data_IF_828332241993
#
_entry.id   IF_828332241993
#
_cell.length_a   1.000
_cell.length_b   1.000
_cell.length_c   1.000
_cell.angle_alpha   90.00
_cell.angle_beta   90.00
_cell.angle_gamma   90.00
#
_symmetry.space_group_name_H-M   'P 1'
#
loop_
_entity.id
_entity.type
_entity.pdbx_description
1 polymer ?
#
# COMPACT_ATOMS: atom_id res chain seq x y z
N UNK A 1 21.19 -26.95 9.55
CA UNK A 1 19.66 -26.41 9.68
C UNK A 1 18.96 -25.35 8.70
N UNK A 2 17.09 -25.89 8.71
CA UNK A 2 17.03 -24.82 7.40
C UNK A 2 16.37 -23.76 7.90
N UNK A 3 17.02 -22.98 7.17
CA UNK A 3 17.06 -21.18 7.24
C UNK A 3 15.55 -20.75 6.83
N UNK A 4 15.15 -20.26 7.13
CA UNK A 4 13.69 -18.93 7.02
C UNK A 4 13.95 -18.47 6.43
N UNK A 5 13.47 -17.48 5.45
CA UNK A 5 13.31 -16.13 5.57
C UNK A 5 12.49 -15.50 4.97
N UNK A 6 12.05 -13.99 5.70
CA UNK A 6 10.91 -13.67 5.02
C UNK A 6 11.12 -12.15 5.20
N UNK A 7 10.04 -11.30 3.98
CA UNK A 7 10.04 -9.90 3.68
C UNK A 7 9.14 -9.39 4.18
N UNK A 8 9.09 -8.48 4.36
CA UNK A 8 8.03 -7.58 4.42
C UNK A 8 7.50 -6.18 3.41
N UNK A 9 7.72 -6.67 2.33
CA UNK A 9 7.77 -5.73 0.96
C UNK A 9 5.91 -5.61 0.52
N UNK A 10 5.58 -4.56 0.28
CA UNK A 10 4.07 -4.45 -0.11
C UNK A 10 3.55 -4.74 -0.90
N UNK A 11 4.06 -5.08 -2.18
CA UNK A 11 3.70 -5.48 -2.97
C UNK A 11 3.93 -6.85 -3.31
N UNK A 12 3.44 -8.30 -3.52
CA UNK A 12 3.73 -9.81 -3.25
C UNK A 12 4.01 -10.50 -4.66
N UNK A 13 2.83 -10.25 -5.81
CA UNK A 13 3.05 -11.27 -7.09
C UNK A 13 4.52 -10.80 -7.52
N UNK A 14 5.10 -9.49 -7.61
CA UNK A 14 6.47 -9.81 -8.77
C UNK A 14 7.43 -9.89 -8.07
N UNK A 15 7.57 -9.63 -6.57
CA UNK A 15 8.72 -9.96 -5.63
C UNK A 15 8.99 -11.44 -4.79
N UNK A 16 7.47 -11.60 -5.16
CA UNK A 16 7.48 -13.54 -4.96
C UNK A 16 8.14 -14.20 -6.29
N UNK A 17 7.83 -13.97 -7.57
CA UNK A 17 8.77 -14.28 -8.25
C UNK A 17 10.17 -14.65 -8.47
N UNK A 18 10.20 -13.08 -8.29
CA UNK A 18 12.14 -12.75 -8.69
C UNK A 18 12.75 -13.85 -7.01
N UNK A 19 12.21 -13.64 -5.86
CA UNK A 19 12.55 -14.12 -4.94
C UNK A 19 12.74 -15.70 -4.86
N UNK A 20 11.77 -16.15 -5.61
CA UNK A 20 11.27 -18.25 -5.88
C UNK A 20 12.60 -18.09 -6.92
N UNK A 21 13.21 -17.32 -8.00
CA UNK A 21 14.29 -18.11 -8.97
C UNK A 21 15.85 -17.68 -8.35
N UNK A 22 16.02 -16.99 -6.72
CA UNK A 22 17.09 -17.36 -6.32
C UNK A 22 16.99 -17.86 -5.15
N UNK A 23 16.01 -18.46 -4.64
CA UNK A 23 15.88 -19.30 -3.47
C UNK A 23 16.65 -20.72 -3.61
N UNK A 24 17.81 -20.57 -2.31
CA UNK A 24 18.14 -22.27 -2.49
C UNK A 24 17.61 -23.14 -2.41
N UNK A 25 17.82 -24.79 -2.02
CA UNK A 25 16.65 -25.67 -2.12
C UNK A 25 16.53 -26.30 -0.40
N UNK A 26 17.66 -25.52 0.72
CA UNK A 26 17.74 -25.50 1.65
C UNK A 26 16.96 -24.40 2.80
N UNK A 27 16.50 -23.36 1.94
CA UNK A 27 16.19 -22.48 2.45
C UNK A 27 14.34 -22.24 2.45
N UNK A 28 13.87 -21.45 3.03
CA UNK A 28 12.60 -21.52 3.28
C UNK A 28 12.20 -20.25 3.29
N UNK A 29 10.88 -20.05 2.67
CA UNK A 29 10.79 -18.55 2.18
C UNK A 29 9.35 -18.37 2.72
N UNK A 30 8.45 -17.20 3.29
CA UNK A 30 7.37 -17.50 3.37
C UNK A 30 7.26 -15.53 3.28
N UNK A 31 6.52 -14.65 3.18
CA UNK A 31 6.41 -13.46 2.36
C UNK A 31 5.11 -12.75 3.35
N UNK A 32 5.78 -11.80 4.07
CA UNK A 32 4.94 -11.57 5.15
C UNK A 32 4.83 -9.57 4.53
N UNK A 33 3.69 -8.70 5.15
CA UNK A 33 3.37 -7.50 5.16
C UNK A 33 2.46 -7.08 6.21
N UNK A 34 3.58 -6.68 7.05
CA UNK A 34 3.20 -5.52 8.64
C UNK A 34 2.70 -4.68 7.87
N UNK A 35 0.73 -4.29 8.12
CA UNK A 35 0.58 -3.06 7.96
C UNK A 35 0.61 -1.96 8.99
N UNK A 36 2.12 -1.79 9.27
CA UNK A 36 2.73 -0.58 10.17
C UNK A 36 3.94 0.17 9.48
N UNK A 37 3.81 0.93 9.93
CA UNK A 37 4.74 2.42 9.43
C UNK A 37 4.21 3.75 9.38
N UNK A 38 5.03 4.35 9.18
CA UNK A 38 4.98 6.25 8.83
C UNK A 38 5.32 6.30 7.82
N UNK A 39 5.03 7.87 7.89
CA UNK A 39 5.47 8.68 6.42
C UNK A 39 6.97 9.26 6.03
N UNK A 40 7.85 8.85 7.42
CA UNK A 40 9.03 9.08 7.41
C UNK A 40 9.78 8.03 7.43
N UNK A 41 10.85 7.78 7.04
CA UNK A 41 11.53 6.68 6.70
C UNK A 41 12.82 6.68 7.72
N UNK A 42 13.71 6.02 7.86
CA UNK A 42 14.96 5.57 9.06
C UNK A 42 14.67 4.77 9.93
N UNK A 43 15.98 4.24 10.86
CA UNK A 43 15.81 3.44 11.85
C UNK A 43 15.26 4.41 12.96
N UNK A 44 15.74 5.51 13.01
CA UNK A 44 15.30 6.75 14.18
C UNK A 44 13.93 7.23 14.15
N UNK A 45 13.45 6.78 13.58
CA UNK A 45 11.86 6.88 13.26
C UNK A 45 11.18 5.35 13.92
N UNK A 46 11.67 4.34 14.25
CA UNK A 46 11.21 3.23 15.25
C UNK A 46 10.67 2.90 16.22
N UNK A 47 9.72 2.93 16.44
CA UNK A 47 9.09 2.43 17.61
C UNK A 47 8.80 1.26 18.26
N UNK A 48 9.38 0.60 19.57
CA UNK A 48 9.06 -0.42 20.14
C UNK A 48 7.32 -1.01 19.96
N UNK A 49 6.75 -0.38 19.66
CA UNK A 49 5.09 -0.94 20.17
C UNK A 49 4.56 -0.77 17.89
N UNK A 50 5.43 -0.61 17.12
CA UNK A 50 4.75 -0.20 16.18
C UNK A 50 4.04 -1.19 15.46
N UNK A 51 4.22 -2.46 15.82
CA UNK A 51 3.70 -3.52 15.19
C UNK A 51 2.14 -3.97 16.24
N UNK A 52 2.20 -3.34 17.51
CA UNK A 52 0.93 -3.32 18.30
C UNK A 52 -0.35 -3.32 17.60
N UNK A 53 -1.26 -4.14 17.78
CA UNK A 53 -2.14 -3.90 17.16
C UNK A 53 -2.84 -3.65 15.92
N UNK A 54 -1.44 -3.88 14.98
CA UNK A 54 -1.48 -3.50 13.58
C UNK A 54 -1.80 -5.08 13.08
N UNK A 55 -2.49 -5.35 11.33
CA UNK A 55 -2.46 -6.43 10.69
C UNK A 55 -1.22 -6.26 10.43
N UNK A 56 -0.57 -8.00 10.58
CA UNK A 56 0.38 -8.58 9.44
C UNK A 56 -0.14 -9.73 8.53
N UNK A 57 0.18 -9.39 7.38
CA UNK A 57 -0.26 -10.46 5.94
C UNK A 57 0.87 -11.28 6.34
N UNK A 58 0.25 -12.82 6.22
CA UNK A 58 1.14 -14.03 5.91
C UNK A 58 0.82 -14.10 4.71
N UNK A 59 1.79 -14.55 3.45
CA UNK A 59 0.87 -15.21 2.15
C UNK A 59 1.29 -16.84 2.18
N UNK A 60 0.21 -17.02 2.07
CA UNK A 60 0.02 -18.54 2.07
C UNK A 60 -0.50 -19.13 0.47
N UNK A 61 0.47 -19.67 -0.10
CA UNK A 61 0.34 -20.51 -1.51
C UNK A 61 0.11 -22.15 -1.59
N UNK A 62 -0.03 -22.69 -1.89
CA UNK A 62 -0.48 -24.09 -2.23
C UNK A 62 0.39 -24.97 -1.97
N UNK A 63 1.97 -24.49 -1.89
CA UNK A 63 3.44 -24.65 -1.32
C UNK A 63 3.69 -24.38 -0.14
N UNK A 64 3.21 -23.66 0.69
CA UNK A 64 4.13 -22.98 1.59
C UNK A 64 3.98 -24.19 3.18
N UNK A 65 5.33 -23.92 3.35
CA UNK A 65 5.30 -24.96 4.75
C UNK A 65 4.28 -24.52 5.78
N UNK A 66 3.86 -25.32 6.37
CA UNK A 66 2.57 -25.03 7.14
C UNK A 66 3.42 -24.94 8.19
N UNK A 67 4.50 -25.43 9.01
CA UNK A 67 5.40 -25.63 10.40
C UNK A 67 5.76 -24.55 10.52
N UNK A 68 6.79 -23.86 9.34
CA UNK A 68 7.25 -22.36 8.81
C UNK A 68 5.69 -21.25 8.85
N UNK A 69 5.17 -21.63 8.62
CA UNK A 69 3.97 -20.75 8.69
C UNK A 69 3.77 -20.19 10.21
N UNK A 70 2.96 -21.12 10.71
CA UNK A 70 2.94 -21.64 12.22
C UNK A 70 4.33 -20.95 12.87
N UNK A 71 5.25 -21.31 12.46
CA UNK A 71 6.21 -19.99 13.49
C UNK A 71 6.18 -18.97 13.11
N UNK A 72 6.41 -18.33 11.99
CA UNK A 72 6.16 -17.08 11.52
C UNK A 72 4.55 -16.10 12.03
N UNK A 73 3.67 -17.29 11.85
CA UNK A 73 2.51 -16.37 12.56
C UNK A 73 2.60 -16.15 14.22
N UNK A 74 3.37 -17.18 14.88
CA UNK A 74 3.60 -16.92 16.42
C UNK A 74 4.71 -15.82 16.51
N UNK A 75 5.83 -15.97 15.93
CA UNK A 75 6.65 -14.56 15.42
C UNK A 75 6.26 -13.25 15.64
N UNK A 76 5.08 -13.20 15.09
CA UNK A 76 4.60 -11.73 14.30
C UNK A 76 3.24 -11.31 15.77
N UNK A 77 2.87 -12.63 16.04
CA UNK A 77 2.05 -12.48 17.45
C UNK A 77 2.70 -11.93 18.48
N UNK A 78 4.02 -12.31 19.24
CA UNK A 78 4.76 -11.59 20.09
C UNK A 78 5.13 -10.32 20.06
N UNK A 79 5.24 -10.17 18.08
CA UNK A 79 5.35 -8.49 18.13
C UNK A 79 4.17 -7.69 18.37
N UNK A 80 2.74 -8.03 18.88
CA UNK A 80 1.68 -7.40 18.82
C UNK A 80 0.62 -7.53 17.72
N UNK A 81 0.96 -8.18 16.92
CA UNK A 81 0.63 -7.86 15.52
C UNK A 81 -1.10 -9.50 15.42
N UNK A 82 -1.96 -8.39 14.64
CA UNK A 82 -2.97 -9.09 14.48
C UNK A 82 -2.71 -10.04 13.24
N UNK A 83 -2.77 -11.26 12.87
CA UNK A 83 -2.61 -12.39 12.05
C UNK A 83 -3.90 -12.56 10.94
N UNK A 84 -3.17 -12.25 9.42
CA UNK A 84 -4.57 -13.01 8.31
C UNK A 84 -3.53 -13.64 7.33
N UNK A 85 -3.95 -15.09 6.74
CA UNK A 85 -3.25 -15.32 5.91
C UNK A 85 -3.87 -14.93 4.34
N UNK A 86 -3.21 -14.85 3.13
CA UNK A 86 -3.95 -15.11 1.89
C UNK A 86 -3.17 -15.03 1.05
N UNK A 87 -3.56 -15.37 -0.61
CA UNK A 87 -2.35 -15.49 -1.20
C UNK A 87 -1.71 -14.33 -1.82
N UNK A 88 -0.64 -14.61 -3.18
CA UNK A 88 0.16 -12.96 -3.35
C UNK A 88 -1.39 -12.44 -3.98
N UNK A 89 -2.34 -13.33 -5.17
CA UNK A 89 -2.73 -12.65 -6.14
C UNK A 89 -3.80 -11.73 -5.36
N UNK A 90 -5.04 -12.41 -4.17
CA UNK A 90 -5.19 -11.30 -3.68
C UNK A 90 -4.99 -10.46 -2.60
N UNK A 91 -3.55 -10.54 -2.43
CA UNK A 91 -3.19 -9.32 -1.56
C UNK A 91 -3.40 -8.19 -2.37
N UNK A 92 -2.41 -8.52 -3.28
CA UNK A 92 -1.75 -7.34 -4.56
C UNK A 92 -3.37 -6.58 -5.03
N UNK A 93 -4.20 -7.84 -5.11
CA UNK A 93 -5.71 -7.07 -5.54
C UNK A 93 -6.12 -6.21 -4.13
N UNK A 94 -6.66 -6.82 -2.86
CA UNK A 94 -6.69 -6.13 -2.09
C UNK A 94 -5.77 -4.28 -1.77
N UNK A 95 -4.31 -4.81 -1.81
CA UNK A 95 -3.69 -3.47 -1.66
C UNK A 95 -3.93 -2.22 -2.98
N UNK A 96 -4.16 -2.93 -3.72
CA UNK A 96 -4.35 -1.78 -4.81
C UNK A 96 -5.42 -1.11 -4.88
N UNK A 97 -6.53 -1.43 -4.11
CA UNK A 97 -7.54 -0.43 -3.71
C UNK A 97 -7.40 0.23 -2.24
N UNK A 98 -7.12 -0.43 -1.10
CA UNK A 98 -6.95 -0.22 0.07
C UNK A 98 -5.97 0.96 0.72
N UNK A 99 -4.58 0.58 -0.39
CA UNK A 99 -3.86 1.28 -0.06
C UNK A 99 -3.08 1.77 -0.92
N UNK A 100 -2.49 1.19 -2.58
CA UNK A 100 -1.80 2.05 -3.26
C UNK A 100 -2.56 2.72 -4.11
N UNK A 101 -3.92 2.67 -4.23
CA UNK A 101 -4.87 4.19 -4.66
C UNK A 101 -5.13 5.04 -4.12
N UNK A 102 -5.39 5.30 -2.96
CA UNK A 102 -4.82 6.07 -2.01
C UNK A 102 -4.02 7.27 -2.20
N UNK A 103 -2.81 6.88 -1.97
CA UNK A 103 -1.65 7.28 -2.00
C UNK A 103 -1.30 7.56 -3.91
N UNK A 104 -1.69 7.11 -4.53
CA UNK A 104 -1.98 7.96 -6.18
C UNK A 104 -2.49 8.75 -5.99
N UNK A 105 -3.70 9.18 -5.61
CA UNK A 105 -5.02 9.64 -5.48
C UNK A 105 -4.22 10.98 -4.79
N UNK A 106 -3.67 10.91 -3.44
CA UNK A 106 -2.96 12.13 -3.06
C UNK A 106 -1.76 13.10 -3.89
N UNK A 107 -0.67 12.01 -4.41
CA UNK A 107 0.15 12.63 -5.44
C UNK A 107 -0.75 13.57 -6.67
N UNK A 108 -1.65 12.81 -6.85
CA UNK A 108 -2.61 14.16 -8.05
C UNK A 108 -3.22 15.11 -7.61
N UNK A 109 -3.83 15.03 -6.28
CA UNK A 109 -4.63 15.85 -5.90
C UNK A 109 -3.82 16.96 -5.53
N UNK A 110 -2.52 16.83 -4.63
CA UNK A 110 -1.14 17.71 -4.64
C UNK A 110 -0.82 18.35 -5.95
N UNK A 111 -0.36 17.68 -7.10
CA UNK A 111 -0.02 17.82 -8.21
C UNK A 111 -1.31 18.43 -8.88
N UNK A 112 -2.83 18.62 -8.87
CA UNK A 112 -3.76 19.06 -9.62
C UNK A 112 -3.55 20.86 -8.68
N UNK A 113 -3.41 20.62 -7.60
CA UNK A 113 -3.09 21.80 -6.80
C UNK A 113 -2.18 23.14 -7.35
N UNK A 114 -0.75 22.14 -7.48
CA UNK A 114 0.47 23.09 -7.73
C UNK A 114 -0.11 23.41 -9.49
N UNK A 115 -1.16 22.43 -10.25
CA UNK A 115 -0.25 22.79 -11.55
C UNK A 115 -1.84 24.20 -11.77
N UNK A 116 -2.75 24.05 -10.84
CA UNK A 116 -3.46 25.20 -10.76
C UNK A 116 -3.29 26.52 -9.86
N UNK A 117 -2.05 26.53 -8.86
CA UNK A 117 -1.40 27.19 -8.58
C UNK A 117 -0.13 27.83 -9.94
N UNK A 118 0.14 27.42 -10.07
CA UNK A 118 1.15 28.02 -11.42
C UNK A 118 0.38 28.69 -12.22
N UNK A 119 -0.71 28.34 -12.60
CA UNK A 119 -1.84 28.90 -14.00
C UNK A 119 -2.35 30.02 -13.62
N UNK A 120 -2.34 30.29 -11.77
CA UNK A 120 -3.07 31.38 -11.25
C UNK A 120 -1.85 32.93 -11.05
N UNK A 121 -0.46 32.21 -11.08
CA UNK A 121 0.50 33.04 -10.96
C UNK A 121 0.43 33.27 -9.29
N UNK A 122 -0.41 32.74 -8.69
CA UNK A 122 -0.54 33.34 -7.02
C UNK A 122 -0.57 32.10 -6.37
N UNK A 123 0.17 32.34 -5.38
CA UNK A 123 0.60 30.98 -4.00
C UNK A 123 -1.04 31.03 -3.40
N UNK A 124 -1.86 29.95 -4.18
CA UNK A 124 -3.01 30.06 -3.30
C UNK A 124 -3.44 28.53 -2.38
N UNK A 125 -2.14 27.59 -2.37
CA UNK A 125 -2.35 26.75 -1.74
C UNK A 125 -2.09 26.79 -0.31
N UNK A 126 -1.63 28.45 0.55
CA UNK A 126 -1.91 28.69 1.68
C UNK A 126 -2.96 28.76 1.98
N UNK A 127 -4.17 28.95 1.41
CA UNK A 127 -5.45 28.91 1.59
C UNK A 127 -6.20 27.75 2.23
N UNK A 128 -5.43 26.29 1.66
CA UNK A 128 -5.78 25.50 1.85
C UNK A 128 -6.67 25.27 3.56
N UNK A 129 -7.31 24.39 4.10
CA UNK A 129 -7.29 23.82 4.91
C UNK A 129 -6.88 22.35 5.42
N UNK A 130 -7.81 21.30 6.73
CA UNK A 130 -7.40 20.15 6.74
C UNK A 130 -7.31 19.29 5.82
N UNK A 131 -8.38 19.52 4.71
CA UNK A 131 -8.26 18.53 3.66
C UNK A 131 -7.16 18.32 2.93
N UNK A 132 -6.73 19.18 2.36
CA UNK A 132 -5.74 19.32 1.37
C UNK A 132 -4.33 19.01 1.89
N UNK A 133 -4.67 19.30 3.57
CA UNK A 133 -3.08 19.02 4.04
C UNK A 133 -2.77 17.48 4.78
N UNK A 134 -3.93 16.85 4.93
CA UNK A 134 -4.30 15.31 5.05
C UNK A 134 -3.59 14.86 3.65
N UNK A 135 -4.16 15.24 2.53
CA UNK A 135 -3.48 14.55 1.02
C UNK A 135 -2.07 15.09 1.03
N UNK A 136 -1.60 16.23 1.53
CA UNK A 136 0.20 16.47 1.52
C UNK A 136 0.64 15.62 1.79
N UNK A 137 -0.02 15.61 3.83
CA UNK A 137 1.33 14.40 4.32
C UNK A 137 1.03 13.01 3.67
N UNK A 138 -0.03 12.59 3.32
CA UNK A 138 0.11 11.23 2.55
C UNK A 138 1.06 11.41 1.10
N UNK A 139 1.21 12.28 0.24
CA UNK A 139 1.44 12.90 -0.64
C UNK A 139 3.43 13.01 -0.54
N UNK A 140 3.67 13.28 0.91
CA UNK A 140 5.50 13.62 1.12
C UNK A 140 6.22 12.28 1.57
N UNK A 141 5.32 10.99 1.53
CA UNK A 141 5.25 9.51 1.19
C UNK A 141 7.14 9.57 0.52
N UNK A 142 7.88 8.67 0.41
CA UNK A 142 9.22 8.33 -0.27
C UNK A 142 8.31 7.69 -1.95
N UNK A 143 9.06 8.79 -2.86
CA UNK A 143 8.61 8.40 -4.27
C UNK A 143 8.79 7.74 -4.65
N UNK A 144 10.46 7.01 -4.17
CA UNK A 144 11.29 6.16 -5.34
C UNK A 144 10.28 4.67 -4.45
N UNK A 145 10.35 4.67 -3.19
CA UNK A 145 9.43 3.43 -2.49
C UNK A 145 8.01 3.45 -3.54
N UNK A 146 7.00 4.16 -3.33
CA UNK A 146 6.03 4.31 -4.26
C UNK A 146 5.72 4.20 -5.46
N UNK A 147 6.95 4.82 -6.28
CA UNK A 147 6.82 4.28 -7.58
C UNK A 147 7.49 2.65 -7.91
N UNK A 148 8.15 1.82 -7.09
CA UNK A 148 8.37 0.71 -7.06
C UNK A 148 6.97 0.04 -6.55
N UNK A 149 6.48 0.70 -6.00
CA UNK A 149 5.25 -0.41 -5.73
C UNK A 149 4.60 -0.63 -6.30
N UNK A 150 4.10 0.85 -7.55
CA UNK A 150 2.73 0.72 -8.59
C UNK A 150 3.22 0.40 -9.50
N UNK A 151 4.88 0.05 -9.30
CA UNK A 151 5.57 -0.73 -11.16
C UNK A 151 5.60 -2.30 -10.71
N UNK A 152 5.35 -2.90 -9.29
CA UNK A 152 5.38 -4.17 -8.81
C UNK A 152 3.78 -4.40 -8.95
N UNK A 153 2.61 -3.19 -9.04
CA UNK A 153 1.09 -3.81 -8.87
C UNK A 153 0.34 -3.37 -10.21
N UNK A 154 1.28 -2.83 -11.13
CA UNK A 154 0.46 -1.93 -11.75
C UNK A 154 -0.47 -2.64 -12.62
N UNK A 155 -0.81 -3.74 -12.87
CA UNK A 155 -1.86 -4.50 -13.43
C UNK A 155 -3.45 -3.76 -12.75
N UNK A 156 -3.23 -4.42 -11.42
CA UNK A 156 -4.23 -4.24 -10.31
C UNK A 156 -4.27 -2.91 -10.15
N UNK A 157 -3.54 -1.76 -9.85
CA UNK A 157 -3.60 0.00 -9.78
C UNK A 157 -3.89 0.51 -11.44
N UNK A 158 -3.80 -0.04 -12.57
CA UNK A 158 -4.54 0.48 -13.63
C UNK A 158 -6.24 0.05 -13.30
N UNK A 159 -6.48 -1.01 -13.18
CA UNK A 159 -7.76 -1.60 -12.72
C UNK A 159 -8.57 -0.50 -11.66
N UNK A 160 -7.70 -0.07 -10.97
CA UNK A 160 -8.28 0.65 -9.38
C UNK A 160 -8.18 1.75 -10.01
N UNK A 161 -7.18 2.44 -10.97
CA UNK A 161 -7.70 3.70 -11.55
C UNK A 161 -9.22 3.81 -12.36
N UNK A 162 -8.84 3.10 -13.45
CA UNK A 162 -10.39 2.74 -14.08
C UNK A 162 -11.27 2.73 -13.42
N UNK A 163 -11.64 2.03 -12.23
CA UNK A 163 -12.72 2.01 -11.39
C UNK A 163 -12.81 3.30 -10.77
N UNK A 164 -12.01 4.18 -10.31
CA UNK A 164 -11.87 5.18 -9.33
C UNK A 164 -12.46 6.35 -10.78
N UNK A 165 -11.97 6.59 -12.02
CA UNK A 165 -12.14 7.38 -12.90
C UNK A 165 -13.53 7.56 -13.12
N UNK A 166 -13.90 5.68 -13.21
CA UNK A 166 -15.74 5.87 -13.46
C UNK A 166 -16.44 6.67 -12.75
N UNK A 167 -16.07 5.71 -11.32
CA UNK A 167 -17.01 7.19 -10.20
C UNK A 167 -16.74 8.21 -9.58
N UNK A 168 -15.28 9.09 -10.16
CA UNK A 168 -15.32 10.42 -10.03
C UNK A 168 -16.35 10.87 -11.55
N UNK A 169 -16.78 10.31 -12.66
CA UNK A 169 -17.22 10.88 -13.53
C UNK A 169 -18.75 11.07 -13.11
N UNK A 170 -19.12 9.54 -12.53
CA UNK A 170 -20.50 9.71 -12.33
C UNK A 170 -21.11 10.76 -11.26
N UNK A 171 -20.06 10.99 -10.31
CA UNK A 171 -20.02 12.09 -9.37
C UNK A 171 -20.20 13.57 -9.95
N UNK A 172 -19.41 13.51 -11.09
CA UNK A 172 -19.12 14.92 -12.06
C UNK A 172 -20.44 14.72 -12.49
N UNK A 173 -21.14 13.98 -13.08
CA UNK A 173 -22.47 14.23 -13.42
C UNK A 173 -23.52 14.45 -13.09
N UNK A 174 -23.27 13.76 -11.30
CA UNK A 174 -24.44 14.09 -10.47
C UNK A 174 -24.21 15.80 -10.36
N UNK A 175 -23.28 16.25 -9.70
CA UNK A 175 -22.57 17.82 -9.54
C UNK A 175 -23.07 18.38 -10.75
N UNK A 176 -23.30 18.42 -11.45
CA UNK A 176 -23.52 18.84 -13.22
C UNK A 176 -25.18 19.02 -13.14
N UNK A 177 -26.14 18.59 -12.67
CA UNK A 177 -27.17 18.08 -12.72
C UNK A 177 -28.47 18.19 -11.31
N UNK A 178 -27.58 18.38 -10.20
CA UNK A 178 -27.85 18.43 -9.15
C UNK A 178 -28.81 17.57 -8.38
N UNK A 179 -28.26 16.62 -8.65
CA UNK A 179 -28.94 14.71 -8.35
C UNK A 179 -28.60 14.44 -6.86
N UNK A 180 -29.31 15.36 -5.70
CA UNK A 180 -28.59 14.78 -4.52
C UNK A 180 -29.02 13.60 -4.30
N UNK A 181 -29.21 12.65 -4.43
CA UNK A 181 -29.29 11.12 -4.56
C UNK A 181 -28.04 10.54 -4.46
N UNK A 182 -26.90 10.81 -5.04
CA UNK A 182 -25.84 10.10 -5.10
C UNK A 182 -24.52 10.95 -4.39
N UNK A 183 -24.57 11.96 -4.03
CA UNK A 183 -23.87 12.76 -3.03
C UNK A 183 -24.05 13.04 -1.46
#
# INVERSE_FOLDING_TARGET
PKTLITDIGSSKIESSKIIKKFLKKNVHWISSHPIAGSEVSGPEHGRENIFENKWCILIKDKKTNLRHLKFLNSFWKKMGSKIVTMNTKKHDKIFSITSHLPHLIAYNLIKTAQDFQKKQKKDIIKFSAGGLRDFSRIAASNEIMWRDIFFNNKNNISKAIDLFIKNLNEFKKDINSRNNKSI
#
